data_IF_083466640810
#
_entry.id   IF_083466640810
#
_cell.length_a   1.000
_cell.length_b   1.000
_cell.length_c   1.000
_cell.angle_alpha   90.00
_cell.angle_beta   90.00
_cell.angle_gamma   90.00
#
_symmetry.space_group_name_H-M   'P 1'
#
loop_
_entity.id
_entity.type
_entity.pdbx_description
1 polymer ?
#
# COMPACT_ATOMS: atom_id res chain seq x y z
N UNK A 1 13.80 -2.90 -23.01
CA UNK A 1 13.04 -3.75 -22.16
C UNK A 1 12.43 -2.59 -21.12
N UNK A 2 10.96 -2.89 -21.39
CA UNK A 2 10.16 -1.37 -20.03
C UNK A 2 10.46 -1.64 -19.02
N UNK A 3 10.68 -0.54 -18.39
CA UNK A 3 11.15 -0.89 -16.63
C UNK A 3 9.70 -1.63 -15.97
N UNK A 4 8.59 -1.38 -16.18
CA UNK A 4 7.21 -1.73 -15.95
C UNK A 4 7.25 -3.62 -16.20
N UNK A 5 8.08 -4.39 -16.92
CA UNK A 5 8.42 -5.59 -17.73
C UNK A 5 9.04 -6.41 -16.14
N UNK A 6 9.59 -5.66 -15.52
CA UNK A 6 10.38 -6.08 -14.24
C UNK A 6 9.40 -6.35 -13.09
N UNK A 7 8.51 -5.16 -13.66
CA UNK A 7 7.40 -5.73 -12.03
C UNK A 7 6.75 -6.96 -11.54
N UNK A 8 6.55 -7.49 -10.25
CA UNK A 8 5.98 -8.47 -10.28
C UNK A 8 4.29 -8.49 -11.47
N UNK A 9 3.55 -7.56 -11.01
CA UNK A 9 2.46 -7.03 -11.86
C UNK A 9 2.48 -5.88 -13.15
N UNK A 10 3.83 -5.78 -13.33
CA UNK A 10 3.89 -5.06 -14.83
C UNK A 10 3.06 -3.89 -14.26
N UNK A 11 2.93 -2.54 -15.24
CA UNK A 11 2.42 -1.47 -15.41
C UNK A 11 1.26 -1.13 -14.37
N UNK A 12 0.26 -2.73 -13.90
CA UNK A 12 -0.28 -2.21 -12.71
C UNK A 12 0.01 -2.60 -11.11
N UNK A 13 1.47 -2.68 -11.24
CA UNK A 13 2.05 -2.90 -9.70
C UNK A 13 1.67 -1.38 -8.72
N UNK A 14 1.99 -0.49 -9.28
CA UNK A 14 1.72 1.29 -8.86
C UNK A 14 0.11 0.73 -7.96
N UNK A 15 -0.83 0.91 -9.10
CA UNK A 15 -1.78 0.50 -8.82
C UNK A 15 -2.58 -0.48 -8.18
N UNK A 16 -1.35 -2.06 -7.66
CA UNK A 16 -2.00 -3.16 -6.93
C UNK A 16 -1.35 -2.54 -5.69
N UNK A 17 0.07 -1.74 -5.36
CA UNK A 17 0.12 -0.64 -4.29
C UNK A 17 -0.74 0.33 -3.54
N UNK A 18 -1.08 0.97 -4.49
CA UNK A 18 -1.99 1.87 -3.93
C UNK A 18 -3.49 1.21 -3.20
N UNK A 19 -4.19 0.45 -3.85
CA UNK A 19 -5.34 0.04 -4.04
C UNK A 19 -5.08 -1.28 -2.65
N UNK A 20 -4.05 -1.98 -2.59
CA UNK A 20 -3.79 -2.79 -1.41
C UNK A 20 -3.09 -2.59 -0.09
N UNK A 21 -2.58 -1.24 -0.36
CA UNK A 21 -2.42 -0.24 1.11
C UNK A 21 -3.87 0.52 1.28
N UNK A 22 -4.71 0.72 0.79
CA UNK A 22 -6.18 1.56 1.17
C UNK A 22 -6.75 0.38 1.79
N UNK A 23 -6.84 -0.85 0.95
CA UNK A 23 -7.51 -2.18 1.72
C UNK A 23 -7.21 -2.12 2.74
N UNK A 24 -5.94 -2.48 3.26
CA UNK A 24 -5.06 -2.72 4.59
C UNK A 24 -5.50 -1.44 5.69
N UNK A 25 -5.15 0.06 4.90
CA UNK A 25 -5.75 0.97 6.33
C UNK A 25 -7.04 0.69 6.65
N UNK A 26 -7.97 0.29 5.53
CA UNK A 26 -9.71 0.07 5.51
C UNK A 26 -9.80 -1.01 6.88
N UNK A 27 -8.95 -2.06 6.75
CA UNK A 27 -9.14 -3.43 7.99
C UNK A 27 -8.24 -2.88 8.84
N UNK A 28 -7.43 -1.86 9.01
CA UNK A 28 -6.57 -1.20 9.85
C UNK A 28 -7.95 -0.79 11.04
N UNK A 29 -8.43 0.06 10.46
CA UNK A 29 -9.01 0.65 11.24
C UNK A 29 -10.86 -0.08 12.02
N UNK A 30 -10.87 -1.12 11.05
CA UNK A 30 -11.77 -1.54 11.34
C UNK A 30 -11.62 -2.72 12.39
N UNK A 31 -10.54 -3.31 12.52
CA UNK A 31 -9.50 -3.89 13.66
C UNK A 31 -9.90 -2.60 15.00
N UNK A 32 -9.28 -1.34 15.20
CA UNK A 32 -9.69 -0.24 15.84
C UNK A 32 -10.59 0.23 16.53
N UNK A 33 -11.73 -0.79 15.60
CA UNK A 33 -13.19 -0.12 16.11
C UNK A 33 -13.64 -1.01 16.27
N UNK A 34 -13.34 -2.37 16.19
CA UNK A 34 -13.91 -3.94 16.67
C UNK A 34 -13.79 -4.13 17.65
N UNK A 35 -12.38 -4.14 17.96
CA UNK A 35 -11.23 -4.53 18.71
C UNK A 35 -11.40 -3.79 20.00
N UNK A 36 -11.60 -5.54 21.16
CA UNK A 36 -11.55 -4.89 22.53
C UNK A 36 -10.09 -4.45 22.58
N UNK A 37 -9.94 -3.44 24.12
CA UNK A 37 -8.51 -3.00 24.72
C UNK A 37 -7.09 -3.35 24.27
N UNK A 38 -7.27 -4.74 24.59
CA UNK A 38 -6.31 -5.87 24.60
C UNK A 38 -6.00 -6.39 23.45
N UNK A 39 -6.75 -6.01 22.69
CA UNK A 39 -5.74 -6.28 20.70
C UNK A 39 -4.13 -5.30 20.81
N UNK A 40 -3.24 -6.16 20.15
CA UNK A 40 -2.18 -5.32 20.50
C UNK A 40 -2.01 -4.30 19.22
N UNK A 41 -2.17 -3.25 20.05
CA UNK A 41 -1.89 -1.85 20.01
C UNK A 41 -0.92 -1.62 18.66
N UNK A 42 0.29 -2.12 19.29
CA UNK A 42 1.54 -1.83 18.70
C UNK A 42 1.70 -2.96 17.27
N UNK A 43 0.84 -4.02 17.17
CA UNK A 43 0.74 -4.66 15.85
C UNK A 43 -0.47 -4.21 14.99
N UNK A 44 -1.30 -3.17 15.38
CA UNK A 44 -2.42 -2.79 14.51
C UNK A 44 -1.65 -1.17 14.04
N UNK A 45 -0.81 -1.10 14.59
CA UNK A 45 -0.01 0.31 14.65
C UNK A 45 0.96 0.29 13.73
N UNK A 46 1.68 -0.76 13.50
CA UNK A 46 2.67 -1.35 12.92
C UNK A 46 1.55 -1.87 11.45
N UNK A 47 0.93 -2.37 11.16
CA UNK A 47 0.07 -2.89 10.07
C UNK A 47 -0.56 -1.77 9.45
N UNK A 48 -0.70 -0.43 10.00
CA UNK A 48 -1.38 0.42 9.76
C UNK A 48 -0.09 1.66 9.13
N UNK A 49 1.34 1.46 9.49
CA UNK A 49 2.35 2.11 8.99
C UNK A 49 3.08 1.82 7.87
N UNK A 50 2.63 0.23 7.80
CA UNK A 50 2.93 -0.31 6.61
C UNK A 50 1.39 -0.41 5.30
N UNK A 51 0.94 -0.24 5.88
CA UNK A 51 -0.27 -0.12 4.68
C UNK A 51 -0.20 1.66 4.53
N UNK A 52 0.06 2.71 4.88
CA UNK A 52 0.53 3.90 4.71
C UNK A 52 2.14 3.82 3.59
N UNK A 53 3.04 3.25 4.15
CA UNK A 53 4.02 2.94 3.44
C UNK A 53 3.49 2.33 1.86
N UNK A 54 3.04 1.35 1.89
CA UNK A 54 2.50 0.73 0.35
C UNK A 54 2.05 1.61 -0.16
N UNK A 55 1.10 2.60 0.10
CA UNK A 55 0.28 3.38 -0.65
C UNK A 55 1.26 4.62 -1.05
N UNK A 56 2.35 4.82 -0.24
CA UNK A 56 3.45 6.39 -0.19
C UNK A 56 4.20 5.37 -2.00
N UNK A 57 4.64 4.97 -1.87
CA UNK A 57 5.55 3.67 -2.49
C UNK A 57 5.05 3.54 -3.95
N UNK A 58 3.17 3.17 -3.95
CA UNK A 58 2.70 2.97 -5.10
C UNK A 58 2.50 4.57 -5.72
N UNK A 59 2.01 5.34 -4.94
CA UNK A 59 2.17 6.73 -5.43
C UNK A 59 3.45 7.16 -6.12
N UNK A 60 4.53 6.94 -5.21
CA UNK A 60 5.83 7.68 -6.15
C UNK A 60 6.38 6.66 -7.41
N UNK A 61 5.83 4.82 -7.32
CA UNK A 61 6.15 4.45 -8.72
C UNK A 61 5.39 5.11 -9.38
N UNK A 62 3.94 5.54 -9.11
CA UNK A 62 3.12 5.87 -10.20
C UNK A 62 4.16 7.38 -10.95
N UNK A 63 3.83 8.05 -10.20
CA UNK A 63 4.92 9.38 -10.62
C UNK A 63 6.09 8.79 -11.63
N UNK A 64 6.69 8.25 -11.13
CA UNK A 64 8.26 8.09 -11.80
C UNK A 64 7.83 7.28 -13.32
N UNK A 65 7.07 6.10 -13.21
CA UNK A 65 6.85 5.45 -14.41
C UNK A 65 6.48 6.49 -15.07
N UNK A 66 5.00 7.43 -14.81
CA UNK A 66 4.35 8.45 -15.78
C UNK A 66 5.40 9.27 -16.41
N UNK A 67 6.01 9.69 -15.86
CA UNK A 67 7.54 10.63 -16.56
C UNK A 67 8.84 9.99 -17.16
N UNK A 68 8.55 8.39 -17.24
CA UNK A 68 9.39 8.01 -17.90
C UNK A 68 8.60 7.57 -19.21
N UNK A 69 7.07 7.70 -19.28
CA UNK A 69 6.52 7.34 -20.68
C UNK A 69 6.34 8.36 -21.48
N UNK A 70 6.13 9.52 -20.58
CA UNK A 70 6.23 10.89 -21.67
C UNK A 70 7.99 11.47 -22.34
#
# INVERSE_FOLDING_TARGET
>A
MSQFEKLPFGDKTPLVLIYGGIFLLVLSILKWMTSDIEVDWLYNSVESLLAIGLVIVGIRLHKKYRSNNE
#
